data_IF_658352384804
#
_entry.id   IF_658352384804
#
_cell.length_a   1.000
_cell.length_b   1.000
_cell.length_c   1.000
_cell.angle_alpha   90.00
_cell.angle_beta   90.00
_cell.angle_gamma   90.00
#
_symmetry.space_group_name_H-M   'P 1'
#
loop_
_entity.id
_entity.type
_entity.pdbx_description
1 polymer ?
#
# COMPACT_ATOMS: atom_id res chain seq x y z
N UNK A 1 -11.76 -36.20 -5.79
CA UNK A 1 -12.66 -34.82 -5.98
C UNK A 1 -11.50 -33.97 -5.08
N UNK A 2 -11.78 -32.85 -6.30
CA UNK A 2 -10.76 -31.64 -6.05
C UNK A 2 -10.21 -31.04 -4.38
N UNK A 3 -8.77 -31.21 -5.07
CA UNK A 3 -7.69 -30.52 -3.98
C UNK A 3 -7.92 -28.95 -4.94
N UNK A 4 -8.75 -28.52 -4.11
CA UNK A 4 -8.57 -26.78 -3.98
C UNK A 4 -7.33 -26.15 -4.04
N UNK A 5 -6.56 -25.71 -4.68
CA UNK A 5 -5.27 -24.50 -4.68
C UNK A 5 -5.97 -23.42 -4.50
N UNK A 6 -6.74 -22.90 -3.59
CA UNK A 6 -7.08 -21.70 -3.22
C UNK A 6 -6.37 -21.78 -1.58
N UNK A 7 -4.91 -20.57 -2.11
CA UNK A 7 -4.29 -19.99 -1.17
C UNK A 7 -3.14 -20.41 -0.89
N UNK A 8 -2.50 -21.49 -1.81
CA UNK A 8 -1.30 -21.33 -2.43
C UNK A 8 -0.39 -20.24 -3.08
N UNK A 9 0.38 -19.82 -2.57
CA UNK A 9 1.30 -18.53 -2.48
C UNK A 9 2.14 -19.27 -4.21
N UNK A 10 2.46 -18.78 -5.30
CA UNK A 10 2.84 -19.05 -6.46
C UNK A 10 4.48 -19.67 -5.96
N UNK A 11 4.67 -20.84 -6.82
CA UNK A 11 6.27 -21.32 -7.01
C UNK A 11 7.16 -20.08 -6.56
N UNK A 12 6.43 -18.56 -7.03
CA UNK A 12 7.56 -17.78 -7.26
C UNK A 12 7.36 -17.16 -5.82
N UNK A 13 7.04 -17.31 -5.12
CA UNK A 13 6.58 -16.77 -3.77
C UNK A 13 7.76 -17.25 -2.75
N UNK A 14 8.09 -18.41 -2.94
CA UNK A 14 9.34 -18.45 -1.66
C UNK A 14 10.85 -17.50 -2.13
N UNK A 15 10.52 -16.71 -1.31
CA UNK A 15 11.51 -15.63 -1.23
C UNK A 15 11.78 -14.67 -2.00
N UNK A 16 12.59 -13.42 -1.26
CA UNK A 16 13.43 -12.70 -2.23
C UNK A 16 13.98 -12.76 -2.96
N UNK A 17 14.82 -12.25 -3.35
CA UNK A 17 16.12 -13.07 -4.61
C UNK A 17 16.60 -14.38 -4.46
N UNK A 18 17.13 -14.83 -5.33
CA UNK A 18 17.92 -16.01 -5.36
C UNK A 18 19.39 -15.14 -4.43
N UNK A 19 19.42 -15.91 -3.63
CA UNK A 19 20.45 -15.08 -2.38
C UNK A 19 20.23 -14.34 -1.41
N UNK A 20 19.07 -13.80 -1.06
CA UNK A 20 18.57 -13.79 0.11
C UNK A 20 18.73 -14.37 1.46
N UNK A 21 19.74 -14.24 2.66
CA UNK A 21 19.67 -14.52 3.72
C UNK A 21 18.72 -15.15 4.97
N UNK A 22 18.24 -16.17 5.48
CA UNK A 22 17.11 -16.47 6.45
C UNK A 22 17.03 -14.93 7.23
N UNK A 23 18.08 -14.11 7.32
CA UNK A 23 17.78 -12.64 8.70
C UNK A 23 17.41 -11.52 7.86
N UNK A 24 17.22 -11.37 6.41
CA UNK A 24 17.24 -10.14 5.30
C UNK A 24 15.55 -9.65 5.37
N UNK A 25 14.51 -10.82 5.82
CA UNK A 25 13.01 -10.60 6.10
C UNK A 25 13.06 -10.13 7.93
N UNK A 26 12.80 -8.82 7.77
CA UNK A 26 11.89 -8.65 9.17
C UNK A 26 10.74 -8.91 8.37
N UNK A 27 9.81 -9.76 8.86
CA UNK A 27 8.50 -10.23 9.10
C UNK A 27 7.70 -9.30 9.66
N UNK A 28 7.38 -8.01 8.93
CA UNK A 28 6.02 -7.33 10.09
C UNK A 28 5.42 -8.81 10.18
N UNK A 29 5.04 -8.89 11.56
CA UNK A 29 4.14 -10.19 11.85
C UNK A 29 2.70 -9.90 10.85
N UNK A 30 2.17 -10.80 10.26
CA UNK A 30 1.24 -10.42 9.72
C UNK A 30 -0.21 -10.29 9.91
N UNK A 31 -0.21 -10.73 11.41
CA UNK A 31 -1.88 -11.39 11.49
C UNK A 31 -2.27 -9.64 12.40
N UNK A 32 -2.26 -8.91 12.53
CA UNK A 32 -3.06 -7.68 12.26
C UNK A 32 -2.55 -6.31 11.76
N UNK A 33 -1.59 -5.69 11.47
CA UNK A 33 -1.53 -4.62 10.65
C UNK A 33 -1.28 -4.46 9.08
N UNK A 34 -1.94 -4.01 8.78
CA UNK A 34 -1.81 -3.66 7.46
C UNK A 34 -1.92 -2.49 6.97
N UNK A 35 -1.86 -1.25 6.17
CA UNK A 35 -2.86 -0.06 5.79
C UNK A 35 -3.53 -0.76 4.03
N UNK A 36 -4.80 -0.23 4.02
CA UNK A 36 -5.85 -0.94 3.10
C UNK A 36 -6.14 0.68 2.45
N UNK A 37 -6.05 0.35 1.04
CA UNK A 37 -6.26 1.29 -0.03
C UNK A 37 -6.65 0.72 -1.57
N UNK A 38 -7.24 1.59 -2.06
CA UNK A 38 -8.14 0.83 -3.42
C UNK A 38 -7.88 2.02 -4.74
N UNK A 39 -7.55 1.01 -5.70
CA UNK A 39 -7.50 1.71 -7.12
C UNK A 39 -8.94 2.22 -7.58
N UNK A 40 -8.91 3.19 -8.02
CA UNK A 40 -10.12 3.95 -8.25
C UNK A 40 -10.17 3.78 -9.41
N UNK A 41 -11.41 4.31 -9.87
CA UNK A 41 -11.95 4.39 -11.27
C UNK A 41 -10.77 5.30 -12.37
N UNK A 42 -9.93 6.57 -11.58
CA UNK A 42 -9.14 6.90 -12.31
C UNK A 42 -8.08 6.21 -12.57
N UNK A 43 -7.97 4.94 -12.25
CA UNK A 43 -6.27 4.16 -12.37
C UNK A 43 -5.61 4.87 -10.94
N UNK A 44 -6.17 5.50 -10.15
CA UNK A 44 -5.30 6.37 -8.96
C UNK A 44 -5.23 5.41 -7.50
N UNK A 45 -4.25 5.29 -7.14
CA UNK A 45 -4.49 4.61 -5.43
C UNK A 45 -4.83 5.90 -4.50
N UNK A 46 -6.21 5.50 -3.74
CA UNK A 46 -6.82 6.35 -2.51
C UNK A 46 -7.21 5.62 -1.71
N UNK A 47 -7.99 5.97 -0.18
CA UNK A 47 -8.27 5.76 0.47
C UNK A 47 -9.52 5.01 0.22
N UNK A 48 -10.22 4.03 0.99
CA UNK A 48 -11.54 4.11 0.72
C UNK A 48 -12.25 5.32 1.54
N UNK A 49 -13.74 6.70 0.68
CA UNK A 49 -14.18 7.14 1.15
C UNK A 49 -14.66 8.18 -0.14
N UNK A 50 -15.25 9.06 0.44
CA UNK A 50 -15.77 10.13 -1.02
C UNK A 50 -16.39 11.51 -0.39
N UNK A 51 -16.61 12.15 -1.29
CA UNK A 51 -17.54 13.40 -0.78
C UNK A 51 -18.81 13.53 0.51
N UNK A 52 -18.91 14.03 1.33
CA UNK A 52 -19.39 14.18 2.07
C UNK A 52 -20.77 15.39 1.80
N UNK A 53 -22.16 15.00 1.88
CA UNK A 53 -23.06 15.71 1.35
C UNK A 53 -23.02 17.40 1.97
N UNK A 54 -23.84 18.77 1.30
CA UNK A 54 -23.86 19.20 2.32
C UNK A 54 -24.45 19.29 3.39
N UNK A 55 -24.80 19.73 4.59
CA UNK A 55 -25.52 19.51 5.88
C UNK A 55 -25.62 17.93 6.48
N UNK A 56 -24.40 17.55 5.63
CA UNK A 56 -24.39 16.06 6.33
C UNK A 56 -23.25 15.98 7.07
N UNK A 57 -23.81 15.30 8.64
CA UNK A 57 -22.70 14.75 9.44
C UNK A 57 -21.17 14.00 9.01
N UNK A 58 -20.11 14.85 9.04
CA UNK A 58 -19.15 13.87 8.53
C UNK A 58 -18.64 12.66 8.38
N UNK A 59 -19.14 12.28 9.89
CA UNK A 59 -18.63 11.01 10.22
C UNK A 59 -20.19 10.03 9.28
N UNK A 60 -21.21 10.66 9.55
CA UNK A 60 -22.22 9.50 8.78
C UNK A 60 -21.79 9.54 7.21
N UNK A 61 -21.63 11.13 7.04
CA UNK A 61 -21.02 10.38 5.36
C UNK A 61 -20.44 9.63 5.28
N UNK A 62 -19.18 9.80 5.98
CA UNK A 62 -17.94 9.31 5.48
C UNK A 62 -18.12 7.26 5.93
N UNK A 63 -19.05 6.79 6.75
CA UNK A 63 -19.77 5.57 7.45
C UNK A 63 -20.27 4.85 5.95
N UNK A 64 -21.36 5.99 5.35
CA UNK A 64 -21.76 5.78 4.52
C UNK A 64 -21.34 5.42 3.01
N UNK A 65 -19.98 6.17 2.66
CA UNK A 65 -19.34 6.03 1.22
C UNK A 65 -18.14 5.35 1.65
N UNK A 66 -17.78 4.79 3.12
CA UNK A 66 -17.19 3.59 3.77
C UNK A 66 -18.03 2.31 3.13
N UNK A 67 -19.64 2.28 3.41
CA UNK A 67 -20.15 0.99 3.52
C UNK A 67 -20.58 0.78 1.61
N UNK A 68 -20.52 2.46 0.82
CA UNK A 68 -20.80 1.61 -0.63
C UNK A 68 -19.41 1.34 -1.26
N UNK A 69 -18.15 1.73 -0.50
CA UNK A 69 -17.38 1.43 -1.75
C UNK A 69 -16.59 0.16 -0.72
N UNK A 70 -16.67 -0.57 0.49
CA UNK A 70 -16.08 -1.35 0.92
C UNK A 70 -17.57 -2.93 0.72
N UNK A 71 -18.20 -2.09 0.35
CA UNK A 71 -19.60 -3.14 0.12
C UNK A 71 -19.62 -3.60 -1.14
N UNK A 72 -19.23 -4.80 -1.41
CA UNK A 72 -19.66 -5.72 -2.30
C UNK A 72 -18.90 -5.01 -3.96
N UNK A 73 -18.68 -4.25 -4.12
CA UNK A 73 -18.18 -3.64 -5.01
C UNK A 73 -16.87 -3.34 -5.98
N UNK A 74 -15.87 -3.19 -4.99
CA UNK A 74 -14.46 -2.72 -5.39
C UNK A 74 -14.05 -3.37 -6.49
N UNK A 75 -13.43 -3.01 -6.98
CA UNK A 75 -12.48 -3.38 -8.52
C UNK A 75 -10.84 -3.22 -7.76
N UNK A 76 -10.88 -3.46 -6.93
CA UNK A 76 -9.24 -3.71 -5.72
C UNK A 76 -9.33 -2.95 -5.42
N UNK A 77 -9.53 -3.62 -4.11
CA UNK A 77 -8.57 -3.42 -2.64
C UNK A 77 -7.05 -3.60 -2.61
N UNK A 78 -6.13 -2.41 -2.19
CA UNK A 78 -4.65 -2.99 -2.36
C UNK A 78 -4.27 -3.21 -0.81
N UNK A 79 -3.49 -4.31 -0.28
CA UNK A 79 -3.01 -3.83 0.87
C UNK A 79 -1.64 -3.27 0.60
N UNK A 80 -1.17 -2.25 1.37
CA UNK A 80 -0.39 -1.65 1.09
C UNK A 80 1.12 -2.57 1.82
N UNK A 81 2.03 -2.63 0.82
CA UNK A 81 3.45 -3.37 1.48
C UNK A 81 4.23 -3.15 1.76
N UNK A 82 4.08 -2.67 3.58
CA UNK A 82 4.86 -2.41 4.20
C UNK A 82 6.32 -2.65 4.74
N UNK A 83 7.01 -3.64 4.34
CA UNK A 83 8.16 -3.72 4.15
C UNK A 83 9.25 -2.98 2.49
N UNK A 84 10.50 -3.91 2.88
CA UNK A 84 11.52 -2.98 1.59
C UNK A 84 12.16 -3.91 1.36
N UNK A 85 12.10 -4.67 0.70
CA UNK A 85 13.39 -5.76 0.28
C UNK A 85 14.84 -5.43 0.11
N UNK A 86 16.19 -6.23 0.40
CA UNK A 86 17.02 -5.87 0.66
C UNK A 86 17.97 -4.98 -0.61
N UNK A 87 17.31 -4.79 -1.75
CA UNK A 87 17.39 -3.83 -2.63
C UNK A 87 17.16 -2.67 -2.71
N UNK A 88 16.65 -2.27 -1.69
CA UNK A 88 15.95 -1.02 -1.25
C UNK A 88 15.06 -0.05 -1.92
N UNK A 89 14.77 -0.84 -3.20
CA UNK A 89 13.57 -0.32 -3.77
C UNK A 89 12.14 -0.83 -3.98
N UNK A 90 12.66 -2.62 -3.59
CA UNK A 90 11.17 -2.60 -4.24
C UNK A 90 10.21 -3.43 -2.85
N UNK A 91 8.93 -3.56 -2.77
CA UNK A 91 7.87 -3.16 -1.37
C UNK A 91 7.06 -1.87 -1.37
N UNK A 92 7.47 -0.97 -0.10
CA UNK A 92 7.16 0.10 0.35
C UNK A 92 7.49 1.16 -0.89
N UNK A 93 8.38 1.04 -0.87
CA UNK A 93 9.35 2.27 -2.05
C UNK A 93 9.00 1.94 -3.05
N UNK A 94 8.29 0.95 -3.97
CA UNK A 94 8.06 0.89 -5.41
C UNK A 94 6.67 1.66 -5.06
N UNK A 95 6.10 1.03 -3.91
CA UNK A 95 4.28 1.09 -4.05
C UNK A 95 4.32 2.66 -3.90
N UNK A 96 5.44 3.24 -3.11
CA UNK A 96 4.89 4.76 -2.94
C UNK A 96 5.61 6.09 -4.41
N UNK A 97 6.11 4.92 -5.24
CA UNK A 97 6.26 5.02 -6.79
C UNK A 97 4.92 5.00 -7.47
N UNK A 98 4.27 4.86 -7.18
CA UNK A 98 2.83 4.71 -8.18
C UNK A 98 2.29 6.09 -7.79
N UNK A 99 0.92 6.34 -8.69
CA UNK A 99 0.31 7.21 -8.56
C UNK A 99 -1.43 7.47 -7.71
N UNK A 100 -1.46 8.26 -7.19
CA UNK A 100 -2.42 8.69 -6.02
C UNK A 100 -2.98 9.99 -5.87
N UNK A 101 -4.35 9.32 -5.59
CA UNK A 101 -5.25 10.61 -5.93
C UNK A 101 -5.08 11.95 -4.83
N UNK A 102 -5.33 12.79 -5.36
CA UNK A 102 -4.86 13.90 -4.44
C UNK A 102 -3.70 13.92 -3.48
N UNK A 103 -4.50 13.92 -2.41
CA UNK A 103 -3.09 14.17 -0.85
C UNK A 103 -2.82 12.47 -0.18
N UNK A 104 -3.62 11.59 -1.19
CA UNK A 104 -3.68 9.84 -0.53
C UNK A 104 -2.34 9.12 0.14
N UNK A 105 -1.18 10.11 -0.78
CA UNK A 105 0.26 9.22 -0.73
C UNK A 105 0.40 9.92 1.01
N UNK A 106 0.76 11.47 1.27
CA UNK A 106 0.95 12.28 2.26
C UNK A 106 -0.17 11.67 3.79
N UNK A 107 -0.95 11.27 3.34
CA UNK A 107 -2.07 10.71 4.34
C UNK A 107 -1.66 9.42 4.48
N UNK A 108 -1.47 8.58 3.88
CA UNK A 108 -0.66 7.38 4.26
C UNK A 108 0.61 7.52 5.15
N UNK A 109 1.98 8.56 4.72
CA UNK A 109 2.74 8.43 5.19
C UNK A 109 2.46 9.12 6.25
N UNK A 110 1.77 10.24 6.45
CA UNK A 110 1.25 10.72 8.52
C UNK A 110 0.79 9.83 8.78
N UNK A 111 -0.11 8.93 8.25
CA UNK A 111 -0.92 7.47 8.90
C UNK A 111 -0.18 6.69 9.77
N UNK A 112 0.54 6.50 8.72
CA UNK A 112 1.68 5.49 9.32
C UNK A 112 2.95 5.90 10.14
N UNK A 113 3.35 7.32 9.96
CA UNK A 113 3.92 8.33 11.15
C UNK A 113 3.51 7.80 12.39
N UNK A 114 2.19 8.32 12.35
CA UNK A 114 1.02 8.38 13.44
C UNK A 114 1.29 7.35 14.46
N UNK A 115 0.83 6.53 13.69
CA UNK A 115 0.56 4.59 14.33
C UNK A 115 1.79 4.10 14.85
N UNK A 116 2.95 4.52 14.30
CA UNK A 116 4.10 4.23 14.15
C UNK A 116 4.52 2.83 13.97
N UNK A 117 4.05 2.67 12.71
CA UNK A 117 4.00 1.58 12.38
C UNK A 117 5.12 1.34 11.33
N UNK A 118 6.07 2.42 11.03
CA UNK A 118 7.15 2.20 10.34
C UNK A 118 7.66 3.53 10.82
N UNK A 119 9.06 3.43 11.69
CA UNK A 119 9.98 4.56 12.34
C UNK A 119 10.43 5.58 11.09
N UNK A 120 10.92 6.77 11.79
CA UNK A 120 10.61 7.96 10.69
C UNK A 120 11.97 7.64 9.85
N UNK A 121 12.74 6.97 10.03
CA UNK A 121 14.29 6.64 9.45
C UNK A 121 13.54 5.36 8.29
N UNK A 122 12.73 4.41 8.84
CA UNK A 122 12.28 3.59 7.60
C UNK A 122 11.27 4.62 6.77
N UNK A 123 10.45 5.32 6.90
CA UNK A 123 9.72 6.46 6.48
C UNK A 123 10.74 7.02 5.26
N UNK A 124 11.29 8.17 6.03
CA UNK A 124 12.49 8.65 4.94
C UNK A 124 13.23 7.92 4.02
N UNK A 125 13.69 6.90 4.03
CA UNK A 125 14.57 5.57 3.30
C UNK A 125 13.47 5.48 2.12
N UNK A 126 12.29 5.34 2.86
CA UNK A 126 11.40 4.42 1.24
C UNK A 126 10.81 5.76 0.62
N UNK A 127 10.61 6.97 1.55
CA UNK A 127 10.73 8.04 0.76
C UNK A 127 11.72 8.71 -0.79
N UNK A 128 12.93 8.89 0.06
CA UNK A 128 14.30 9.28 -0.78
C UNK A 128 14.27 7.86 -1.75
N UNK A 129 13.94 6.90 -1.52
CA UNK A 129 14.29 5.69 -2.79
C UNK A 129 12.78 5.77 -3.41
N UNK A 130 12.03 5.55 -3.39
CA UNK A 130 10.81 6.48 -4.23
C UNK A 130 11.40 7.81 -4.90
N UNK A 131 11.42 8.91 -4.62
CA UNK A 131 11.84 9.94 -5.67
C UNK A 131 12.88 9.89 -6.59
N UNK A 132 14.28 9.18 -6.08
CA UNK A 132 15.26 8.42 -6.66
C UNK A 132 14.69 7.62 -7.60
N UNK A 133 13.63 6.82 -7.75
CA UNK A 133 13.46 5.89 -8.56
C UNK A 133 12.76 6.48 -9.32
N UNK A 134 11.72 7.78 -9.29
CA UNK A 134 10.78 8.38 -10.48
C UNK A 134 11.43 9.08 -11.34
N UNK A 135 13.08 9.37 -10.48
CA UNK A 135 13.53 10.91 -10.78
C UNK A 135 14.54 9.83 -12.43
N UNK A 136 14.77 8.88 -11.85
CA UNK A 136 15.54 7.81 -12.71
C UNK A 136 15.17 7.49 -14.17
N UNK A 137 13.58 7.49 -14.00
CA UNK A 137 12.64 7.39 -15.00
C UNK A 137 12.24 7.86 -15.96
N UNK A 138 12.25 9.35 -15.24
CA UNK A 138 12.49 10.49 -16.40
C UNK A 138 13.20 10.70 -17.55
N UNK A 139 14.74 10.33 -16.82
CA UNK A 139 16.08 11.16 -17.48
C UNK A 139 16.24 9.46 -18.36
N UNK A 140 15.65 8.59 -18.55
CA UNK A 140 15.62 7.43 -19.26
C UNK A 140 14.82 7.80 -20.91
N UNK A 141 14.81 8.70 -21.19
CA UNK A 141 13.62 9.03 -22.38
C UNK A 141 14.94 9.48 -24.12
#
# INVERSE_FOLDING_TARGET
>A
MENSNWGQLSKFEKFGRPGDDEMSFVPIDYDYLSALMQVRFDGLFGFPGGLVEPEENPVDGLNREMAEEIGLDVFGIVRVPLFTMGDGVRGFPAFLSGHFAGSARQELILGLRHVKLLSEDELNAAIVSSNKFLSQMIVKK
#
